data_IF_223228257248
#
_entry.id   IF_223228257248
#
_cell.length_a   1.000
_cell.length_b   1.000
_cell.length_c   1.000
_cell.angle_alpha   90.00
_cell.angle_beta   90.00
_cell.angle_gamma   90.00
#
_symmetry.space_group_name_H-M   'P 1'
#
loop_
_entity.id
_entity.type
_entity.pdbx_description
1 polymer ?
#
# COMPACT_ATOMS: atom_id res chain seq x y z
N UNK A 1 -44.23 -31.65 -35.04
CA UNK A 1 -43.77 -32.45 -34.28
C UNK A 1 -42.47 -32.75 -33.87
N UNK A 2 -41.72 -32.81 -35.22
CA UNK A 2 -40.12 -32.88 -35.33
C UNK A 2 -39.22 -30.97 -35.09
N UNK A 3 -40.14 -30.56 -35.41
CA UNK A 3 -39.75 -29.19 -35.01
C UNK A 3 -39.97 -28.42 -33.37
N UNK A 4 -40.80 -29.19 -32.99
CA UNK A 4 -40.59 -28.86 -31.10
C UNK A 4 -40.04 -29.20 -30.57
N UNK A 5 -39.59 -30.90 -30.69
CA UNK A 5 -38.66 -31.81 -30.24
C UNK A 5 -37.26 -30.91 -30.80
N UNK A 6 -36.68 -30.52 -31.77
CA UNK A 6 -35.62 -29.53 -31.92
C UNK A 6 -35.50 -28.62 -31.40
N UNK A 7 -36.32 -27.72 -31.06
CA UNK A 7 -36.48 -26.26 -30.11
C UNK A 7 -36.32 -27.26 -29.06
N UNK A 8 -36.91 -27.62 -28.33
CA UNK A 8 -36.72 -27.91 -26.80
C UNK A 8 -35.19 -28.73 -26.99
N UNK A 9 -34.82 -29.11 -27.64
CA UNK A 9 -33.54 -29.68 -27.51
C UNK A 9 -32.37 -28.75 -27.67
N UNK A 10 -32.38 -28.16 -28.30
CA UNK A 10 -31.31 -26.84 -28.83
C UNK A 10 -31.57 -25.63 -27.80
N UNK A 11 -32.93 -25.50 -27.20
CA UNK A 11 -32.97 -24.32 -25.81
C UNK A 11 -32.54 -25.62 -24.53
N UNK A 12 -32.60 -26.52 -24.37
CA UNK A 12 -31.09 -27.32 -23.28
C UNK A 12 -30.18 -27.40 -23.31
N UNK A 13 -29.89 -27.55 -25.15
CA UNK A 13 -28.38 -27.22 -25.37
C UNK A 13 -27.03 -26.00 -24.61
N UNK A 14 -28.56 -24.78 -24.99
CA UNK A 14 -28.37 -23.73 -24.72
C UNK A 14 -28.04 -23.41 -23.14
N UNK A 15 -29.27 -23.89 -22.50
CA UNK A 15 -29.39 -23.21 -21.06
C UNK A 15 -28.22 -24.66 -20.14
N UNK A 16 -28.08 -25.64 -20.83
CA UNK A 16 -27.16 -26.45 -20.00
C UNK A 16 -25.71 -25.88 -20.60
N UNK A 17 -25.00 -25.25 -21.82
CA UNK A 17 -23.86 -24.91 -21.62
C UNK A 17 -24.03 -23.34 -21.42
N UNK A 18 -25.21 -22.57 -21.14
CA UNK A 18 -24.84 -21.43 -19.96
C UNK A 18 -24.39 -21.63 -19.24
N UNK A 19 -25.52 -22.63 -17.92
CA UNK A 19 -24.83 -22.84 -16.55
C UNK A 19 -23.56 -23.62 -16.62
N UNK A 20 -22.90 -24.39 -17.43
CA UNK A 20 -21.73 -25.09 -17.58
C UNK A 20 -20.60 -23.90 -17.89
N UNK A 21 -20.66 -22.96 -18.71
CA UNK A 21 -20.08 -21.76 -19.04
C UNK A 21 -19.83 -20.83 -17.68
N UNK A 22 -20.77 -20.23 -17.06
CA UNK A 22 -21.12 -19.28 -15.64
C UNK A 22 -20.34 -20.68 -14.59
N UNK A 23 -20.47 -21.65 -14.03
CA UNK A 23 -19.92 -22.72 -13.21
C UNK A 23 -18.74 -22.29 -13.57
N UNK A 24 -18.10 -22.76 -14.61
CA UNK A 24 -16.55 -22.82 -15.25
C UNK A 24 -16.01 -21.54 -14.74
N UNK A 25 -16.46 -20.08 -15.23
CA UNK A 25 -16.19 -18.43 -14.99
C UNK A 25 -15.85 -18.90 -13.28
N UNK A 26 -16.78 -19.28 -12.96
CA UNK A 26 -17.13 -18.64 -11.14
C UNK A 26 -15.83 -19.82 -10.67
N UNK A 27 -15.69 -20.91 -10.77
CA UNK A 27 -14.52 -22.03 -10.87
C UNK A 27 -13.39 -21.15 -10.93
N UNK A 28 -13.19 -20.42 -11.95
CA UNK A 28 -12.05 -19.94 -12.27
C UNK A 28 -11.86 -18.74 -11.62
N UNK A 29 -12.54 -17.78 -11.39
CA UNK A 29 -11.97 -16.76 -10.85
C UNK A 29 -11.68 -16.55 -9.35
N UNK A 30 -12.98 -18.09 -8.54
CA UNK A 30 -12.68 -18.17 -7.33
C UNK A 30 -11.03 -18.86 -6.94
N UNK A 31 -10.35 -19.70 -7.91
CA UNK A 31 -8.84 -20.17 -7.85
C UNK A 31 -7.98 -19.06 -7.87
N UNK A 32 -8.61 -17.89 -9.04
CA UNK A 32 -7.43 -16.83 -9.18
C UNK A 32 -7.56 -16.03 -7.28
N UNK A 33 -8.85 -15.78 -6.81
CA UNK A 33 -8.56 -15.62 -5.65
C UNK A 33 -7.95 -16.06 -4.39
N UNK A 34 -8.06 -17.36 -4.90
CA UNK A 34 -7.24 -18.28 -3.42
C UNK A 34 -6.01 -18.33 -3.62
N UNK A 35 -5.50 -18.34 -5.22
CA UNK A 35 -3.77 -18.23 -5.17
C UNK A 35 -3.48 -17.11 -5.14
N UNK A 36 -4.31 -15.69 -5.57
CA UNK A 36 -4.17 -14.41 -5.05
C UNK A 36 -3.62 -14.23 -3.51
N UNK A 37 -4.77 -15.01 -3.13
CA UNK A 37 -4.59 -14.97 -1.25
C UNK A 37 -3.65 -16.08 -0.69
N UNK A 38 -2.95 -17.26 -1.48
CA UNK A 38 -2.20 -17.95 -1.15
C UNK A 38 -0.50 -17.19 -0.76
N UNK A 39 -0.61 -16.23 -2.34
CA UNK A 39 0.64 -15.19 -2.11
C UNK A 39 0.50 -14.58 -1.30
N UNK A 40 -0.56 -13.13 -1.00
CA UNK A 40 -0.48 -12.24 -0.19
C UNK A 40 -0.03 -13.51 1.44
N UNK A 41 -0.90 -14.51 1.63
CA UNK A 41 -0.78 -14.87 3.33
C UNK A 41 0.77 -15.20 3.33
N UNK A 42 1.78 -15.84 1.98
CA UNK A 42 2.87 -16.08 2.34
C UNK A 42 3.99 -14.68 2.86
N UNK A 43 3.35 -13.50 2.54
CA UNK A 43 4.32 -12.59 3.03
C UNK A 43 4.07 -12.00 4.11
N UNK A 44 2.75 -12.05 4.15
CA UNK A 44 1.91 -11.71 5.79
C UNK A 44 3.00 -12.61 6.68
N UNK A 45 2.72 -13.74 6.76
CA UNK A 45 3.08 -14.77 7.55
C UNK A 45 4.97 -14.95 8.01
N UNK A 46 5.75 -14.27 6.50
CA UNK A 46 6.76 -13.55 6.69
C UNK A 46 7.08 -12.60 7.48
N UNK A 47 6.54 -11.48 7.36
CA UNK A 47 6.16 -9.88 8.16
C UNK A 47 5.96 -10.49 9.63
N UNK A 48 4.69 -11.16 9.74
CA UNK A 48 4.86 -11.72 11.57
C UNK A 48 5.77 -12.55 11.91
N UNK A 49 6.33 -13.30 11.25
CA UNK A 49 7.68 -14.56 11.70
C UNK A 49 9.23 -12.85 11.97
N UNK A 50 8.93 -11.79 11.43
CA UNK A 50 10.10 -11.28 11.74
C UNK A 50 9.38 -9.43 12.72
N UNK A 51 8.23 -9.41 13.20
CA UNK A 51 7.91 -8.57 13.98
C UNK A 51 7.93 -9.33 15.55
N UNK A 52 7.23 -10.33 15.18
CA UNK A 52 7.50 -11.20 16.49
C UNK A 52 8.63 -11.61 17.05
N UNK A 53 9.85 -11.76 16.15
CA UNK A 53 11.28 -11.97 17.13
C UNK A 53 12.43 -11.01 16.89
N UNK A 54 12.01 -10.00 16.32
CA UNK A 54 13.31 -8.62 15.90
C UNK A 54 12.38 -7.42 17.28
N UNK A 55 12.93 -7.13 17.74
CA UNK A 55 13.30 -5.85 18.61
C UNK A 55 14.05 -4.94 18.66
N UNK A 56 13.61 -3.76 17.95
CA UNK A 56 14.97 -2.18 18.04
C UNK A 56 15.47 -2.20 19.11
N UNK A 57 17.07 -1.74 18.78
CA UNK A 57 18.32 -1.66 19.81
C UNK A 57 17.97 -0.09 19.59
N UNK A 58 17.67 0.51 18.69
CA UNK A 58 18.25 1.81 18.55
C UNK A 58 16.70 2.47 18.52
N UNK A 59 16.77 4.26 18.20
CA UNK A 59 15.14 4.92 18.35
C UNK A 59 15.08 4.81 16.42
N UNK A 60 15.78 4.67 15.41
CA UNK A 60 15.17 4.04 14.22
C UNK A 60 14.91 3.25 13.78
N UNK A 61 15.72 1.84 14.54
CA UNK A 61 14.93 0.56 14.25
C UNK A 61 13.77 -0.20 15.55
N UNK A 62 13.41 0.91 16.46
CA UNK A 62 12.43 1.09 17.49
C UNK A 62 11.13 1.93 16.30
N UNK A 63 11.18 2.63 15.84
CA UNK A 63 10.26 3.24 14.95
C UNK A 63 9.88 2.72 13.71
N UNK A 64 11.03 1.70 13.31
CA UNK A 64 10.75 1.35 11.67
C UNK A 64 9.85 -0.11 11.90
N UNK A 65 10.27 -1.25 13.32
CA UNK A 65 10.02 -1.73 14.18
C UNK A 65 8.16 -1.86 14.05
N UNK A 66 7.87 0.00 15.11
CA UNK A 66 6.58 -0.49 15.56
C UNK A 66 5.92 -0.08 13.88
N UNK A 67 6.01 0.97 12.85
CA UNK A 67 5.59 1.08 11.45
C UNK A 67 5.38 -0.34 10.56
N UNK A 68 6.66 -1.36 10.87
CA UNK A 68 6.66 -2.72 10.42
C UNK A 68 5.45 -3.44 11.29
N UNK A 69 4.93 -3.26 12.49
CA UNK A 69 3.49 -3.74 13.47
C UNK A 69 2.43 -3.66 12.77
N UNK A 70 2.15 -1.91 12.92
CA UNK A 70 1.56 -1.54 12.16
C UNK A 70 0.75 -2.20 10.61
N UNK A 71 2.04 -2.63 9.78
CA UNK A 71 1.54 -2.70 8.55
C UNK A 71 1.04 -4.74 9.05
N UNK A 72 1.67 -5.28 9.82
CA UNK A 72 1.26 -6.53 9.71
C UNK A 72 -0.05 -6.79 10.55
N UNK A 73 -0.26 -5.77 11.22
CA UNK A 73 -2.07 -5.91 11.51
C UNK A 73 -2.64 -5.14 10.41
N UNK A 74 -2.24 -4.48 9.85
CA UNK A 74 -3.52 -3.85 8.65
C UNK A 74 -3.59 -5.02 7.29
N UNK A 75 -1.95 -5.66 7.30
CA UNK A 75 -2.07 -6.74 6.39
C UNK A 75 -2.96 -7.74 7.05
N UNK A 76 -2.81 -8.41 8.24
CA UNK A 76 -3.82 -9.31 8.70
C UNK A 76 -5.15 -9.11 8.68
N UNK A 77 -5.95 -8.22 9.16
CA UNK A 77 -7.29 -7.52 8.90
C UNK A 77 -7.78 -7.45 7.44
N UNK A 78 -6.72 -6.95 6.88
CA UNK A 78 -7.52 -7.13 5.00
C UNK A 78 -7.50 -8.52 4.52
N UNK A 79 -6.24 -9.31 5.30
CA UNK A 79 -6.11 -10.57 4.70
C UNK A 79 -7.90 -11.45 4.83
N UNK A 80 -7.98 -11.28 5.97
CA UNK A 80 -9.47 -11.94 5.99
C UNK A 80 -10.53 -11.60 5.61
N UNK A 81 -10.50 -10.32 5.21
CA UNK A 81 -11.48 -9.84 4.66
C UNK A 81 -11.90 -9.62 3.30
N UNK A 82 -10.71 -10.25 2.50
CA UNK A 82 -10.75 -9.59 1.07
C UNK A 82 -11.19 -10.96 0.38
N UNK A 83 -12.27 -10.51 -0.82
CA UNK A 83 -12.96 -10.96 -1.49
C UNK A 83 -12.92 -10.64 -3.06
N UNK A 84 -11.69 -10.22 -3.39
CA UNK A 84 -11.84 -9.88 -4.86
C UNK A 84 -10.09 -10.32 -4.70
N UNK A 85 -9.47 -10.43 -6.25
CA UNK A 85 -8.14 -10.17 -6.52
C UNK A 85 -7.33 -8.84 -6.03
N UNK A 86 -8.03 -7.98 -6.50
CA UNK A 86 -7.66 -6.93 -5.93
C UNK A 86 -7.01 -6.42 -4.64
N UNK A 87 -8.12 -6.78 -3.54
CA UNK A 87 -8.01 -6.88 -2.05
C UNK A 87 -6.96 -7.39 -2.07
N UNK A 88 -6.55 -8.69 -2.69
CA UNK A 88 -5.42 -9.81 -2.13
C UNK A 88 -4.27 -9.20 -2.14
N UNK A 89 -4.21 -8.83 -3.46
CA UNK A 89 -2.86 -7.42 -4.42
C UNK A 89 -2.51 -6.33 -2.92
N UNK A 90 -3.47 -5.66 -2.54
CA UNK A 90 -3.37 -4.97 -1.70
C UNK A 90 -2.81 -5.42 -0.29
N UNK A 91 -3.12 -6.26 0.15
CA UNK A 91 -2.50 -7.29 1.72
C UNK A 91 -1.05 -7.35 0.86
N UNK A 92 -0.74 -8.01 -0.02
CA UNK A 92 0.46 -8.42 -0.68
C UNK A 92 1.47 -6.78 -0.53
N UNK A 93 0.72 -5.86 -0.97
CA UNK A 93 1.61 -4.32 -1.20
C UNK A 93 1.84 -3.95 0.55
N UNK A 94 0.37 -3.76 1.29
CA UNK A 94 0.65 -3.88 2.81
C UNK A 94 1.74 -4.55 3.96
N UNK A 95 1.83 -6.12 3.35
CA UNK A 95 2.92 -6.84 4.07
C UNK A 95 4.34 -6.42 3.12
N UNK A 96 4.12 -6.00 1.69
CA UNK A 96 5.38 -5.96 1.24
C UNK A 96 6.05 -4.62 2.04
N UNK A 97 5.08 -3.93 2.22
CA UNK A 97 5.38 -2.19 3.17
C UNK A 97 6.12 -2.82 4.51
N UNK A 98 5.21 -3.19 5.37
CA UNK A 98 5.88 -4.03 6.85
C UNK A 98 7.10 -4.98 6.36
N UNK A 99 7.58 -5.47 5.46
CA UNK A 99 9.19 -5.69 4.90
C UNK A 99 9.86 -4.81 4.91
N UNK A 100 9.87 -4.07 3.95
CA UNK A 100 10.80 -3.01 3.94
C UNK A 100 10.92 -2.23 5.15
N UNK A 101 9.87 -1.82 5.81
CA UNK A 101 10.21 -1.35 7.69
C UNK A 101 11.22 -2.31 8.35
N UNK A 102 10.72 -3.85 8.40
CA UNK A 102 11.98 -4.34 9.04
C UNK A 102 13.05 -4.80 8.61
N UNK A 103 13.06 -4.25 6.81
CA UNK A 103 14.45 -3.70 5.94
C UNK A 103 15.42 -3.39 6.53
N UNK A 104 14.11 -1.92 7.15
CA UNK A 104 15.52 -0.43 7.42
C UNK A 104 16.20 -0.81 9.19
N UNK A 105 15.08 -1.57 10.38
CA UNK A 105 15.19 -1.58 11.19
C UNK A 105 16.56 -2.92 11.42
N UNK A 106 16.36 -3.71 10.57
CA UNK A 106 17.72 -4.33 10.47
C UNK A 106 18.82 -3.52 9.79
N UNK A 107 18.79 -2.81 9.05
CA UNK A 107 20.01 -1.95 8.81
C UNK A 107 20.27 -1.25 9.51
N UNK A 108 19.26 -0.38 10.38
CA UNK A 108 19.73 0.28 11.44
C UNK A 108 20.69 -0.09 13.11
N UNK A 109 20.12 -1.77 12.89
CA UNK A 109 21.06 -2.12 13.98
C UNK A 109 22.42 -2.84 13.39
N UNK A 110 22.80 -2.60 12.09
CA UNK A 110 23.68 -3.04 11.57
C UNK A 110 23.85 -4.40 11.22
N UNK A 111 22.49 -4.85 10.93
CA UNK A 111 22.29 -6.34 10.59
C UNK A 111 22.27 -6.53 8.92
N UNK A 112 21.92 -8.13 8.73
CA UNK A 112 21.87 -8.27 7.53
C UNK A 112 20.34 -7.93 6.79
N UNK A 113 20.41 -7.09 6.30
CA UNK A 113 18.74 -6.54 5.70
C UNK A 113 17.97 -8.05 5.09
N UNK A 114 18.48 -9.06 4.85
CA UNK A 114 18.04 -10.08 4.47
C UNK A 114 17.54 -10.40 2.51
N UNK A 115 17.18 -10.69 2.50
CA UNK A 115 16.83 -10.93 0.74
C UNK A 115 15.92 -9.73 0.15
N UNK A 116 16.31 -9.40 -0.92
CA UNK A 116 15.65 -8.27 -1.81
C UNK A 116 14.38 -8.28 -2.06
N UNK A 117 13.52 -7.24 -1.44
CA UNK A 117 12.34 -7.57 -1.68
C UNK A 117 11.58 -7.39 -3.41
N UNK A 118 10.62 -7.79 -3.60
CA UNK A 118 9.80 -7.47 -4.78
C UNK A 118 9.76 -5.92 -4.93
N UNK A 119 11.01 -4.91 -5.87
CA UNK A 119 10.50 -3.71 -6.24
C UNK A 119 9.26 -3.54 -6.63
N UNK A 120 8.73 -2.51 -6.36
CA UNK A 120 7.74 -1.67 -7.15
C UNK A 120 7.96 -0.75 -7.75
N UNK A 121 7.59 -1.04 -9.01
CA UNK A 121 7.83 0.31 -10.30
C UNK A 121 7.70 1.46 -9.76
N UNK A 122 6.59 1.58 -8.51
CA UNK A 122 6.29 3.17 -8.25
C UNK A 122 6.92 3.49 -7.24
N UNK A 123 7.64 2.52 -6.43
CA UNK A 123 8.88 2.49 -5.42
C UNK A 123 10.17 3.02 -6.30
N UNK A 124 10.47 2.63 -6.79
CA UNK A 124 11.84 2.90 -8.09
C UNK A 124 11.57 4.43 -8.45
N UNK A 125 10.42 4.23 -9.07
CA UNK A 125 10.17 5.56 -9.61
C UNK A 125 10.41 7.14 -8.62
N UNK A 126 9.66 6.84 -7.81
CA UNK A 126 9.86 7.88 -6.39
C UNK A 126 10.71 8.49 -6.33
N UNK A 127 12.08 7.38 -6.51
CA UNK A 127 13.48 7.69 -6.61
C UNK A 127 13.96 7.41 -4.98
N UNK A 128 15.58 7.53 -4.49
CA UNK A 128 15.94 7.55 -3.08
C UNK A 128 16.68 8.82 -3.11
N UNK A 129 16.93 9.18 -1.66
CA UNK A 129 17.65 9.97 -0.94
C UNK A 129 19.33 9.07 -1.22
N UNK A 130 19.68 10.07 -1.72
CA UNK A 130 21.43 10.20 -2.17
C UNK A 130 22.54 10.41 -1.33
N UNK A 131 21.99 11.60 -0.30
CA UNK A 131 22.66 12.31 0.67
C UNK A 131 22.32 12.99 1.59
N UNK A 132 23.16 13.01 2.79
CA UNK A 132 22.54 13.56 4.12
C UNK A 132 22.36 14.86 3.55
N UNK A 133 20.94 15.50 3.86
CA UNK A 133 20.73 17.11 3.87
C UNK A 133 19.90 17.51 5.12
N UNK A 134 20.37 18.62 4.73
CA UNK A 134 19.56 19.40 6.58
C UNK A 134 19.19 20.77 6.00
N UNK A 135 18.13 20.88 6.20
CA UNK A 135 17.14 22.48 5.73
C UNK A 135 16.80 22.91 6.98
N UNK A 136 16.28 24.40 7.05
CA UNK A 136 15.54 25.00 7.67
C UNK A 136 14.36 25.50 7.27
N UNK A 137 13.17 25.32 7.28
CA UNK A 137 11.83 25.51 6.75
C UNK A 137 10.81 26.11 7.84
N UNK A 138 10.70 27.36 7.53
CA UNK A 138 9.39 28.23 8.44
C UNK A 138 9.60 27.91 9.96
N UNK A 139 11.08 28.13 10.43
CA UNK A 139 11.50 27.79 11.41
C UNK A 139 11.55 26.92 12.20
N UNK A 140 11.77 25.67 11.12
CA UNK A 140 11.71 24.39 11.82
C UNK A 140 12.50 23.47 10.59
N UNK A 141 13.37 22.35 11.51
CA UNK A 141 14.42 21.99 10.85
C UNK A 141 14.08 20.39 9.98
N UNK A 142 14.41 20.61 9.02
CA UNK A 142 14.34 18.80 8.51
C UNK A 142 15.43 18.26 7.94
N UNK A 143 15.62 16.97 8.08
CA UNK A 143 16.78 16.30 7.45
C UNK A 143 16.39 15.10 6.88
N UNK A 144 16.89 14.63 5.50
CA UNK A 144 16.74 13.49 4.87
C UNK A 144 18.11 12.70 4.73
N UNK A 145 18.23 11.64 4.98
CA UNK A 145 19.72 10.98 4.95
C UNK A 145 19.38 9.44 3.96
N UNK A 146 20.57 8.78 3.53
CA UNK A 146 20.15 7.80 2.87
C UNK A 146 20.34 6.59 3.81
N UNK A 147 21.38 7.34 4.83
CA UNK A 147 21.42 6.18 6.26
C UNK A 147 20.60 6.24 7.52
N UNK A 148 20.03 5.26 7.99
CA UNK A 148 19.58 5.65 9.58
C UNK A 148 20.40 6.07 10.95
N UNK A 149 19.68 7.33 11.26
CA UNK A 149 20.32 7.64 12.08
C UNK A 149 19.35 8.41 13.46
N UNK A 150 20.07 9.19 14.40
CA UNK A 150 19.40 9.46 15.72
C UNK A 150 18.49 10.92 15.47
N UNK A 151 18.92 11.79 14.18
CA UNK A 151 18.60 12.50 13.62
C UNK A 151 17.42 12.52 12.41
N UNK A 152 17.30 11.04 12.23
CA UNK A 152 16.65 10.40 11.10
C UNK A 152 15.95 9.36 11.12
N UNK A 153 15.24 9.59 12.55
CA UNK A 153 14.81 7.91 12.86
C UNK A 153 13.53 7.29 11.82
N UNK A 154 12.66 8.65 10.99
CA UNK A 154 11.73 7.88 10.23
C UNK A 154 11.98 7.23 8.89
N UNK A 155 11.59 5.92 8.69
CA UNK A 155 11.90 5.05 7.73
C UNK A 155 10.79 6.01 6.77
N UNK A 156 11.09 5.85 5.53
CA UNK A 156 9.74 5.40 3.87
C UNK A 156 10.18 4.59 2.98
N UNK A 157 9.27 3.53 2.35
CA UNK A 157 9.90 2.63 1.74
C UNK A 157 10.02 3.08 0.23
N UNK A 158 9.79 4.48 -0.04
CA UNK A 158 9.47 5.00 -1.24
C UNK A 158 8.08 4.59 -1.70
N UNK A 159 7.64 5.80 -2.70
CA UNK A 159 6.46 5.65 -3.38
C UNK A 159 5.56 6.37 -3.19
N UNK A 160 4.31 6.56 -3.62
CA UNK A 160 3.23 7.80 -3.48
C UNK A 160 2.23 7.74 -2.71
N UNK A 161 2.39 9.31 -2.16
CA UNK A 161 1.17 9.98 -1.47
C UNK A 161 0.59 10.24 -2.06
N UNK A 162 -0.97 10.79 -1.33
CA UNK A 162 -1.93 11.74 -2.42
C UNK A 162 -1.48 12.25 -4.16
N UNK A 163 -0.90 11.44 -4.54
CA UNK A 163 -0.73 11.51 -6.03
C UNK A 163 0.71 12.10 -6.49
N UNK A 164 1.51 12.20 -5.26
CA UNK A 164 3.10 12.65 -5.34
C UNK A 164 3.84 12.02 -5.21
N UNK A 165 5.20 11.37 -5.69
CA UNK A 165 6.25 10.70 -5.38
C UNK A 165 7.14 11.26 -3.96
N UNK A 166 7.02 9.73 -2.89
CA UNK A 166 7.92 10.26 -1.47
C UNK A 166 8.98 9.52 -1.81
N UNK A 167 10.29 10.10 -1.92
CA UNK A 167 11.84 9.49 -1.92
C UNK A 167 11.56 8.59 -1.37
N UNK A 168 12.54 7.37 -1.34
CA UNK A 168 12.47 6.14 -0.51
C UNK A 168 13.88 7.20 0.78
N UNK A 169 13.73 6.91 2.07
CA UNK A 169 15.18 7.52 2.76
C UNK A 169 14.92 7.36 4.37
N UNK A 170 15.68 7.63 4.73
CA UNK A 170 15.26 8.88 6.58
C UNK A 170 15.45 10.09 6.36
N UNK A 171 14.30 10.36 7.79
CA UNK A 171 13.78 11.93 7.99
C UNK A 171 13.55 11.92 9.58
N UNK A 172 13.74 13.18 9.40
CA UNK A 172 13.97 13.58 11.11
C UNK A 172 12.33 13.49 11.71
N UNK A 173 11.78 13.50 10.63
CA UNK A 173 10.04 13.82 10.25
C UNK A 173 9.61 13.69 9.47
N UNK A 174 8.20 12.48 9.74
CA UNK A 174 7.55 12.01 8.99
C UNK A 174 6.49 12.69 7.75
N UNK A 175 6.90 13.94 7.36
CA UNK A 175 6.52 14.94 6.61
C UNK A 175 5.26 14.49 5.76
N UNK A 176 5.28 12.89 5.41
CA UNK A 176 3.93 12.35 4.28
C UNK A 176 2.99 12.37 4.85
N UNK A 177 2.91 11.57 6.33
CA UNK A 177 2.52 11.45 6.69
C UNK A 177 0.41 12.02 7.04
N UNK A 178 0.99 13.29 7.25
CA UNK A 178 -0.10 14.25 7.41
C UNK A 178 -1.42 14.27 5.78
N UNK A 179 -0.26 14.11 4.94
CA UNK A 179 -0.97 14.36 3.54
C UNK A 179 -1.53 12.63 3.19
N UNK A 180 -0.83 11.31 3.56
CA UNK A 180 -1.38 9.66 3.88
C UNK A 180 -2.69 9.67 4.76
N UNK A 181 -2.72 10.54 5.59
CA UNK A 181 -4.66 10.79 6.63
C UNK A 181 -5.44 11.50 5.61
N UNK A 182 -5.24 12.83 5.60
CA UNK A 182 -6.07 13.79 5.09
C UNK A 182 -6.13 13.86 3.24
N UNK A 183 -5.37 12.92 2.52
CA UNK A 183 -5.40 12.85 1.24
C UNK A 183 -5.46 14.04 0.35
N UNK A 184 -4.59 15.21 0.75
CA UNK A 184 -4.05 16.25 0.32
C UNK A 184 -3.13 16.73 1.22
N UNK A 185 -1.97 17.89 0.04
CA UNK A 185 -0.41 17.94 0.66
C UNK A 185 -1.12 19.71 1.30
N UNK A 186 -0.22 19.79 2.46
CA UNK A 186 -0.29 21.12 2.83
C UNK A 186 0.27 22.40 2.25
N UNK A 187 -0.08 23.91 3.11
CA UNK A 187 0.80 24.84 2.20
C UNK A 187 2.11 24.54 2.81
N UNK A 188 3.22 24.80 2.15
CA UNK A 188 4.44 24.95 1.90
C UNK A 188 4.94 23.36 1.73
N UNK A 189 4.14 21.86 1.58
CA UNK A 189 4.82 20.81 1.10
C UNK A 189 5.81 21.30 -0.30
N UNK A 190 5.70 21.79 -0.91
CA UNK A 190 6.19 22.21 -2.12
C UNK A 190 8.03 22.60 -1.83
N UNK A 191 7.82 23.80 -1.16
CA UNK A 191 8.83 24.35 -0.93
C UNK A 191 9.97 23.63 0.32
N UNK A 192 9.18 22.63 1.31
CA UNK A 192 9.87 21.79 2.07
C UNK A 192 10.19 20.41 0.94
N UNK A 193 10.01 20.11 -0.10
CA UNK A 193 10.00 19.78 -0.85
C UNK A 193 11.46 19.89 -1.47
N UNK A 194 11.42 20.74 -2.39
CA UNK A 194 12.32 21.86 -3.06
C UNK A 194 13.70 21.23 -2.16
N UNK A 195 13.14 22.38 -0.89
CA UNK A 195 14.47 22.48 -0.40
C UNK A 195 15.27 21.03 0.43
N UNK A 196 14.58 20.01 0.93
CA UNK A 196 15.06 18.56 1.22
C UNK A 196 15.78 18.12 0.07
N UNK A 197 15.15 18.32 -1.52
CA UNK A 197 15.61 17.22 -2.57
C UNK A 197 16.06 18.26 -4.10
N UNK A 198 16.41 19.43 -3.86
CA UNK A 198 16.83 20.20 -4.87
C UNK A 198 18.15 19.67 -5.81
N UNK A 199 18.23 19.72 -6.90
CA UNK A 199 19.25 18.88 -7.01
C UNK A 199 19.92 17.55 -7.07
N UNK A 200 19.17 16.75 -6.18
CA UNK A 200 19.15 15.33 -6.04
C UNK A 200 19.09 14.31 -6.96
N UNK A 201 19.87 13.73 -7.38
CA UNK A 201 19.83 12.09 -8.95
C UNK A 201 18.65 11.53 -8.44
N UNK A 202 18.14 11.47 -9.40
CA UNK A 202 16.55 10.71 -9.58
C UNK A 202 15.32 10.60 -8.42
N UNK A 203 15.76 12.10 -8.26
CA UNK A 203 14.17 12.71 -7.13
C UNK A 203 13.59 13.99 -8.27
N UNK A 204 12.26 14.12 -8.66
CA UNK A 204 11.71 14.75 -9.27
C UNK A 204 12.27 16.47 -8.94
N UNK A 205 12.25 17.29 -9.81
CA UNK A 205 11.99 19.00 -9.56
C UNK A 205 11.19 19.35 -9.01
N UNK A 206 11.19 20.45 -7.65
CA UNK A 206 10.10 20.51 -6.96
C UNK A 206 8.64 20.76 -7.97
N UNK A 207 8.72 21.48 -9.16
CA UNK A 207 7.72 21.60 -9.95
C UNK A 207 7.17 20.26 -10.74
N UNK A 208 7.62 19.61 -10.82
CA UNK A 208 7.25 18.24 -11.94
C UNK A 208 6.60 17.57 -10.43
N UNK A 209 7.30 17.16 -9.37
CA UNK A 209 6.84 16.77 -8.08
C UNK A 209 5.29 17.41 -7.79
N UNK A 210 5.03 18.76 -7.78
CA UNK A 210 3.86 19.49 -7.33
C UNK A 210 2.86 19.07 -8.51
N UNK A 211 3.13 19.04 -9.82
CA UNK A 211 2.26 18.43 -10.62
C UNK A 211 1.88 16.42 -10.60
N UNK A 212 2.78 16.07 -9.39
CA UNK A 212 2.86 14.35 -9.37
C UNK A 212 3.44 14.00 -10.60
N UNK A 213 4.30 14.44 -10.79
CA UNK A 213 5.51 13.65 -11.76
C UNK A 213 6.29 13.13 -11.19
N UNK A 214 6.86 11.88 -11.38
CA UNK A 214 8.25 11.34 -11.10
C UNK A 214 9.50 11.33 -11.83
N UNK A 215 10.83 11.30 -11.18
CA UNK A 215 12.17 12.13 -11.95
C UNK A 215 12.22 11.55 -13.35
N UNK A 216 11.98 10.32 -14.02
CA UNK A 216 11.75 9.98 -14.67
C UNK A 216 10.49 10.34 -16.12
N UNK A 217 9.54 10.66 -15.55
CA UNK A 217 8.64 11.73 -15.98
C UNK A 217 8.80 12.97 -16.82
N UNK A 218 9.63 13.70 -15.68
CA UNK A 218 10.46 15.05 -15.94
C UNK A 218 11.33 15.00 -16.82
N UNK A 219 12.10 14.23 -16.78
CA UNK A 219 13.08 13.80 -17.69
C UNK A 219 12.40 14.18 -19.19
N UNK A 220 11.54 13.52 -19.63
CA UNK A 220 10.74 12.92 -20.80
C UNK A 220 10.30 14.34 -20.87
N UNK A 221 9.92 14.72 -19.91
CA UNK A 221 9.06 16.52 -20.66
C UNK A 221 9.80 17.94 -20.96
N UNK A 222 11.34 17.73 -19.97
CA UNK A 222 12.29 18.37 -20.33
C UNK A 222 13.41 17.85 -21.71
N UNK A 223 13.31 17.01 -21.88
CA UNK A 223 14.38 16.44 -23.00
C UNK A 223 12.89 16.74 -24.41
N UNK A 224 12.02 17.32 -24.09
CA UNK A 224 11.59 16.93 -25.32
C UNK A 224 11.12 16.19 -26.61
N UNK A 225 11.04 15.24 -25.75
CA UNK A 225 10.39 14.20 -26.37
C UNK A 225 8.64 14.12 -26.22
N UNK A 226 8.20 14.92 -26.82
CA UNK A 226 6.74 15.51 -27.69
C UNK A 226 7.61 15.06 -29.40
N UNK A 227 7.32 13.79 -29.18
CA UNK A 227 7.74 13.09 -30.41
C UNK A 227 6.66 14.18 -31.07
N UNK A 228 6.70 14.92 -32.30
CA UNK A 228 6.04 15.50 -33.19
C UNK A 228 5.08 14.47 -33.98
N UNK A 229 3.84 15.52 -33.92
CA UNK A 229 2.40 15.03 -34.12
C UNK A 229 1.58 15.85 -34.09
N UNK A 230 1.96 16.85 -35.16
CA UNK A 230 1.17 18.22 -34.96
C UNK A 230 1.64 18.74 -36.34
N UNK A 231 0.69 17.94 -36.95
CA UNK A 231 1.06 18.26 -38.66
C UNK A 231 -0.43 17.44 -39.42
N UNK A 232 -1.24 18.16 -39.60
CA UNK A 232 -3.05 17.84 -40.86
C UNK A 232 -2.35 17.28 -42.26
N UNK A 233 -3.21 16.42 -42.28
CA UNK A 233 -2.90 15.33 -43.34
C UNK A 233 -4.10 13.67 -43.53
N UNK A 234 -5.03 13.93 -43.68
CA UNK A 234 -5.93 13.86 -44.76
C UNK A 234 -6.89 12.56 -44.24
N UNK A 235 -7.95 12.83 -44.61
CA UNK A 235 -9.48 11.31 -44.81
C UNK A 235 -8.05 9.95 -45.16
N UNK A 236 -9.01 8.77 -44.55
CA UNK A 236 -8.91 7.69 -44.76
C UNK A 236 -9.54 6.51 -43.47
N UNK A 237 -10.64 6.83 -43.91
CA UNK A 237 -11.56 5.87 -42.82
C UNK A 237 -11.36 4.28 -42.96
N UNK A 238 -11.82 3.56 -41.88
CA UNK A 238 -12.21 2.20 -41.94
C UNK A 238 -12.91 1.83 -40.45
N UNK A 239 -13.91 1.40 -40.41
CA UNK A 239 -15.12 1.22 -39.24
C UNK A 239 -14.56 -0.09 -38.98
N UNK A 240 -14.32 -0.60 -37.29
CA UNK A 240 -14.43 -1.64 -36.89
C UNK A 240 -14.38 -1.44 -35.65
N UNK A 241 -15.63 -0.69 -34.98
CA UNK A 241 -16.73 -1.53 -33.60
C UNK A 241 -16.11 -2.18 -32.41
N UNK A 242 -16.20 -1.27 -31.43
CA UNK A 242 -16.83 -1.67 -30.35
C UNK A 242 -16.32 -0.40 -28.66
N UNK A 243 -17.39 -0.32 -28.44
CA UNK A 243 -17.82 0.49 -26.99
C UNK A 243 -16.96 -0.41 -25.85
N UNK A 244 -16.52 0.62 -24.86
CA UNK A 244 -16.97 1.85 -24.17
C UNK A 244 -15.83 1.58 -22.53
N UNK A 245 -16.03 3.29 -22.45
CA UNK A 245 -16.17 3.38 -21.00
C UNK A 245 -14.49 3.01 -20.15
N UNK A 246 -13.38 4.21 -20.69
CA UNK A 246 -12.72 5.12 -19.52
C UNK A 246 -13.53 5.31 -18.59
N UNK A 247 -13.65 5.05 -17.43
CA UNK A 247 -13.96 5.84 -16.47
C UNK A 247 -12.17 5.71 -15.52
N UNK A 248 -12.28 7.49 -15.34
CA UNK A 248 -11.98 7.99 -14.30
C UNK A 248 -12.41 8.13 -13.19
N UNK A 249 -11.95 7.21 -12.20
CA UNK A 249 -12.64 7.10 -10.91
C UNK A 249 -12.11 7.48 -9.69
N UNK A 250 -11.58 8.77 -9.50
CA UNK A 250 -11.29 9.73 -8.34
C UNK A 250 -12.19 9.04 -7.41
N UNK A 251 -12.54 8.15 -6.65
CA UNK A 251 -13.58 7.66 -5.66
C UNK A 251 -12.75 8.09 -3.93
N UNK A 252 -13.41 8.63 -3.53
CA UNK A 252 -13.56 9.19 -2.26
C UNK A 252 -13.75 8.08 -1.35
N UNK A 253 -12.54 7.39 -0.37
CA UNK A 253 -13.11 6.88 0.63
C UNK A 253 -12.79 7.67 2.17
N UNK A 254 -13.02 8.66 1.83
CA UNK A 254 -13.02 10.01 3.14
C UNK A 254 -14.29 9.17 3.88
N UNK A 255 -13.98 8.89 5.44
CA UNK A 255 -15.11 8.40 6.19
C UNK A 255 -14.86 7.48 7.16
N UNK A 256 -13.18 6.93 7.44
CA UNK A 256 -13.85 6.27 8.89
C UNK A 256 -13.49 6.81 9.95
N UNK A 257 -15.37 6.53 10.54
CA UNK A 257 -15.91 7.02 11.41
C UNK A 257 -14.89 6.65 12.44
N UNK A 258 -13.60 7.63 13.09
CA UNK A 258 -13.37 7.60 14.61
C UNK A 258 -14.47 7.40 15.58
N UNK A 259 -15.27 6.41 16.20
CA UNK A 259 -16.44 6.57 17.27
C UNK A 259 -15.40 6.26 18.42
N UNK A 260 -15.32 7.79 18.92
CA UNK A 260 -14.05 7.51 20.16
C UNK A 260 -14.31 6.61 21.18
N UNK A 261 -13.10 6.37 21.57
CA UNK A 261 -12.95 5.61 22.73
C UNK A 261 -13.34 7.08 24.11
N UNK A 262 -14.36 6.76 24.44
CA UNK A 262 -14.25 7.73 25.84
C UNK A 262 -14.44 7.05 26.99
N UNK A 263 -13.94 7.05 27.74
CA UNK A 263 -12.92 6.71 29.61
C UNK A 263 -14.47 5.74 29.84
N UNK A 264 -14.33 4.68 30.19
CA UNK A 264 -14.83 4.02 31.42
C UNK A 264 -14.17 2.73 31.94
N UNK A 265 -13.60 2.84 33.32
CA UNK A 265 -12.87 2.28 33.69
C UNK A 265 -12.99 0.77 33.63
N UNK A 266 -12.06 0.16 33.02
CA UNK A 266 -11.78 -1.19 33.19
C UNK A 266 -11.01 -1.71 34.70
N UNK A 267 -11.61 -1.52 35.85
CA UNK A 267 -11.35 -2.10 37.13
C UNK A 267 -11.80 -3.53 37.22
N UNK A 268 -10.16 -4.41 37.10
CA UNK A 268 -9.76 -5.63 37.47
C UNK A 268 -9.87 -6.10 39.04
N UNK A 269 -10.45 -6.77 39.05
CA UNK A 269 -9.91 -7.83 40.43
C UNK A 269 -11.23 -7.76 41.90
N UNK A 270 -11.49 -8.93 41.61
CA UNK A 270 -12.67 -9.55 42.61
C UNK A 270 -12.51 -10.92 42.84
N UNK A 271 -11.67 -11.78 42.70
CA UNK A 271 -12.60 -13.43 42.91
C UNK A 271 -13.39 -13.65 44.69
N UNK A 272 -14.73 -13.95 43.98
CA UNK A 272 -15.72 -13.99 44.86
C UNK A 272 -15.60 -15.80 45.10
N UNK A 273 -15.20 -15.91 46.00
CA UNK A 273 -15.53 -17.54 46.57
C UNK A 273 -16.66 -17.58 47.09
N UNK A 274 -17.90 -18.55 46.69
CA UNK A 274 -18.65 -19.08 47.29
C UNK A 274 -18.21 -20.65 47.72
N UNK A 275 -18.47 -20.97 48.77
CA UNK A 275 -19.66 -20.81 49.80
C UNK A 275 -20.51 -21.31 49.49
N UNK A 276 -19.95 -22.78 51.10
CA UNK A 276 -20.49 -24.23 50.71
C UNK A 276 -22.24 -24.08 51.00
N UNK A 277 -22.35 -25.01 50.50
CA UNK A 277 -23.58 -25.65 51.14
C UNK A 277 -24.10 -26.94 50.48
N UNK A 278 -23.58 -28.11 51.66
CA UNK A 278 -23.72 -29.53 51.02
C UNK A 278 -23.23 -30.03 52.28
N UNK A 279 -25.21 -30.11 52.86
CA UNK A 279 -25.93 -31.04 54.05
C UNK A 279 -25.93 -32.12 53.54
N UNK A 280 -26.11 -33.41 54.85
CA UNK A 280 -26.35 -34.73 54.14
C UNK A 280 -25.31 -35.68 54.64
N UNK A 281 -25.09 -36.04 56.00
CA UNK A 281 -24.22 -37.28 56.32
C UNK A 281 -25.82 -38.18 56.41
N UNK A 282 -25.81 -39.42 55.93
CA UNK A 282 -26.56 -40.66 56.82
C UNK A 282 -26.49 -41.51 55.88
N UNK A 283 -26.04 -42.88 56.48
CA UNK A 283 -25.67 -44.18 56.36
C UNK A 283 -25.03 -44.69 54.61
#
# INVERSE_FOLDING_TARGET
MGTAILLIVLVVVIVGGGLYFARSQAASRQRQLDDAKADARRLVERLGGQVLNLTGTDTASQQAMADASERYNAAGSQLEQAKTVEQARLVKETALEGLYYVRAARTAMGLDPGPMLPEEAERERAGKVTEHRKVDVEGQRYEASPDPGDQTPYYYPGGRVAGRPVPQGWYSEPWWKPALVAGAWGLGSVFLFSALFDGMSGIASASAWESGYDAGQADALESGDYGDGGGDGGDGGFDGGGDGGGFDGGQDFGGFDGGGFDGGGFNGGGFNGGGFDGGGFDF
#
